data_IF_393981037073
#
_entry.id   IF_393981037073
#
_cell.length_a   1.000
_cell.length_b   1.000
_cell.length_c   1.000
_cell.angle_alpha   90.00
_cell.angle_beta   90.00
_cell.angle_gamma   90.00
#
_symmetry.space_group_name_H-M   'P 1'
#
loop_
_entity.id
_entity.type
_entity.pdbx_description
1 polymer ?
#
# COMPACT_ATOMS: atom_id res chain seq x y z
N UNK A 1 1.41 -38.81 -23.06
CA UNK A 1 1.88 -37.94 -22.22
C UNK A 1 1.28 -36.12 -22.67
N UNK A 2 0.04 -36.02 -22.64
CA UNK A 2 0.09 -34.32 -23.43
C UNK A 2 -0.14 -33.50 -22.58
N UNK A 3 1.42 -32.43 -22.96
CA UNK A 3 1.48 -31.51 -22.00
C UNK A 3 0.89 -30.22 -22.44
N UNK A 4 0.15 -29.73 -21.81
CA UNK A 4 -1.11 -28.95 -21.67
C UNK A 4 -0.22 -27.45 -21.42
N UNK A 5 0.52 -27.03 -21.80
CA UNK A 5 0.96 -25.46 -21.73
C UNK A 5 0.42 -24.58 -21.13
N UNK A 6 -0.09 -24.22 -19.50
CA UNK A 6 -0.44 -23.28 -19.46
C UNK A 6 0.48 -21.51 -19.27
N UNK A 7 0.05 -20.79 -19.83
CA UNK A 7 0.57 -19.75 -20.27
C UNK A 7 0.02 -19.06 -18.65
N UNK A 8 1.27 -18.10 -17.96
CA UNK A 8 0.72 -16.97 -17.14
C UNK A 8 1.51 -15.99 -17.52
N UNK A 9 0.99 -14.62 -17.22
CA UNK A 9 1.59 -13.18 -17.60
C UNK A 9 2.17 -12.76 -16.59
N UNK A 10 3.88 -13.01 -16.61
CA UNK A 10 4.62 -12.44 -14.94
C UNK A 10 4.47 -11.43 -15.28
N UNK A 11 4.45 -10.73 -14.00
CA UNK A 11 4.47 -8.74 -13.86
C UNK A 11 3.37 -8.37 -14.33
N UNK A 12 2.39 -8.56 -15.24
CA UNK A 12 1.22 -7.91 -15.63
C UNK A 12 0.57 -6.62 -14.70
N UNK A 13 0.16 -7.28 -13.48
CA UNK A 13 -0.11 -6.29 -12.51
C UNK A 13 1.02 -5.86 -11.69
N UNK A 14 2.47 -5.96 -11.78
CA UNK A 14 3.25 -5.36 -10.92
C UNK A 14 2.89 -3.73 -10.55
N UNK A 15 2.47 -2.87 -11.64
CA UNK A 15 2.39 -1.71 -11.21
C UNK A 15 1.09 -1.15 -10.19
N UNK A 16 0.08 -2.13 -10.96
CA UNK A 16 -1.24 -2.42 -9.65
C UNK A 16 -1.47 -2.17 -8.17
N UNK A 17 -0.59 -3.34 -8.20
CA UNK A 17 0.17 -4.15 -7.30
C UNK A 17 1.06 -2.56 -6.59
N UNK A 18 1.91 -2.28 -6.97
CA UNK A 18 2.74 -1.12 -6.64
C UNK A 18 1.79 0.13 -6.19
N UNK A 19 1.11 0.29 -6.57
CA UNK A 19 -0.08 1.85 -6.40
C UNK A 19 -1.28 1.07 -5.27
N UNK A 20 -1.79 0.17 -5.30
CA UNK A 20 -2.47 -0.50 -3.96
C UNK A 20 -1.02 -0.57 -2.75
N UNK A 21 0.01 -0.98 -2.78
CA UNK A 21 0.69 -1.04 -1.27
C UNK A 21 1.03 0.64 -0.88
N UNK A 22 1.24 1.61 -1.85
CA UNK A 22 1.40 2.89 -1.47
C UNK A 22 0.11 2.95 -0.57
N UNK A 23 -0.87 3.33 -1.69
CA UNK A 23 -2.93 3.13 -1.16
C UNK A 23 -2.72 2.65 0.76
N UNK A 24 -2.21 1.52 0.98
CA UNK A 24 -2.36 0.70 1.91
C UNK A 24 -1.56 1.20 2.95
N UNK A 25 -0.35 1.62 2.89
CA UNK A 25 0.19 2.14 3.39
C UNK A 25 -0.20 3.43 4.16
N UNK A 26 -0.45 4.63 3.62
CA UNK A 26 -1.61 5.94 4.01
C UNK A 26 -2.73 5.21 4.22
N UNK A 27 -3.01 4.09 4.10
CA UNK A 27 -4.41 4.19 4.45
C UNK A 27 -4.33 3.53 6.01
N UNK A 28 -3.16 3.19 6.67
CA UNK A 28 -3.07 2.26 7.72
C UNK A 28 -2.02 3.80 8.32
N UNK A 29 -1.39 4.79 7.61
CA UNK A 29 -0.39 5.70 8.68
C UNK A 29 -1.78 6.75 8.91
N UNK A 30 -3.00 7.09 8.59
CA UNK A 30 -4.00 7.74 8.40
C UNK A 30 -5.53 7.12 9.51
N UNK A 31 -5.14 5.60 9.67
CA UNK A 31 -6.49 5.01 9.87
C UNK A 31 -7.74 5.14 9.10
N UNK A 32 -7.94 5.12 7.88
CA UNK A 32 -8.81 5.42 6.82
C UNK A 32 -9.47 4.66 6.63
N UNK A 33 -9.59 3.33 6.84
CA UNK A 33 -10.38 1.89 6.78
C UNK A 33 -11.34 1.73 8.02
N UNK A 34 -10.97 1.96 9.50
CA UNK A 34 -11.55 1.75 10.67
C UNK A 34 -12.56 3.45 10.57
N UNK A 35 -11.50 4.53 10.42
CA UNK A 35 -12.52 5.53 10.31
C UNK A 35 -13.72 5.95 9.56
N UNK A 36 -13.61 5.48 8.14
CA UNK A 36 -14.54 4.94 7.31
C UNK A 36 -16.29 4.36 7.67
N UNK A 37 -15.39 2.80 8.10
CA UNK A 37 -16.23 2.37 8.61
C UNK A 37 -17.50 2.94 10.11
N UNK A 38 -16.39 3.61 10.93
CA UNK A 38 -17.35 4.25 12.20
C UNK A 38 -18.14 5.09 11.65
N UNK A 39 -17.63 5.90 10.71
CA UNK A 39 -18.53 7.34 9.80
C UNK A 39 -20.09 6.45 9.36
N UNK A 40 -19.57 5.63 8.45
CA UNK A 40 -20.73 4.59 8.04
C UNK A 40 -21.89 4.23 9.10
N UNK A 41 -21.20 3.66 9.98
CA UNK A 41 -22.17 3.85 11.22
C UNK A 41 -22.51 4.63 12.08
N UNK A 42 -22.39 5.76 11.80
CA UNK A 42 -22.94 7.23 12.45
C UNK A 42 -22.10 7.90 13.32
N UNK A 43 -20.47 6.99 13.92
CA UNK A 43 -20.05 7.74 15.09
C UNK A 43 -18.75 8.78 14.37
N UNK A 44 -18.81 9.51 14.46
CA UNK A 44 -17.74 10.44 14.33
C UNK A 44 -16.71 10.94 15.84
N UNK A 45 -15.40 9.64 15.47
CA UNK A 45 -14.50 9.53 16.56
C UNK A 45 -13.62 10.60 16.19
N UNK A 46 -13.44 11.76 15.76
CA UNK A 46 -12.12 12.44 15.20
C UNK A 46 -10.92 12.22 16.41
N UNK A 47 -10.83 12.32 17.55
CA UNK A 47 -9.82 12.19 18.76
C UNK A 47 -9.06 10.68 18.77
N UNK A 48 -9.69 9.43 18.06
CA UNK A 48 -9.68 8.09 18.08
C UNK A 48 -8.82 8.13 16.65
N UNK A 49 -8.94 8.52 15.75
CA UNK A 49 -8.10 8.49 14.27
C UNK A 49 -7.65 9.47 13.93
N UNK A 50 -6.69 10.08 15.24
CA UNK A 50 -5.33 10.87 14.80
C UNK A 50 -4.47 10.05 14.28
N UNK A 51 -4.33 9.91 12.64
CA UNK A 51 -3.04 9.31 12.07
C UNK A 51 -1.73 10.25 12.33
N UNK A 52 -0.77 9.21 11.70
CA UNK A 52 0.70 9.99 11.75
C UNK A 52 1.01 10.35 10.42
N UNK A 53 1.86 11.37 10.20
CA UNK A 53 2.60 11.78 8.94
C UNK A 53 3.90 11.05 8.56
N UNK A 54 3.49 10.17 7.40
CA UNK A 54 5.33 9.15 6.16
C UNK A 54 6.10 10.08 6.03
N UNK A 55 5.78 11.55 6.51
CA UNK A 55 7.29 12.24 6.06
C UNK A 55 8.24 11.71 7.21
N UNK A 56 9.43 11.81 6.41
CA UNK A 56 10.78 11.19 7.77
C UNK A 56 10.49 10.28 8.34
N UNK A 57 9.65 9.39 8.13
CA UNK A 57 9.29 7.91 8.91
C UNK A 57 10.43 6.88 7.37
N UNK A 58 10.83 5.65 8.44
CA UNK A 58 11.78 4.93 7.69
C UNK A 58 10.49 3.79 6.94
N UNK A 59 10.74 3.33 5.52
CA UNK A 59 10.02 2.29 4.91
C UNK A 59 11.14 1.12 5.03
N UNK A 60 10.81 -0.03 5.44
CA UNK A 60 11.48 -1.23 5.09
C UNK A 60 10.77 -1.92 3.74
N UNK A 61 11.29 -2.26 2.60
CA UNK A 61 10.68 -3.00 1.62
C UNK A 61 11.79 -4.24 1.58
N UNK A 62 10.68 -5.59 2.04
CA UNK A 62 11.56 -6.94 2.04
C UNK A 62 11.31 -7.54 1.15
N UNK A 63 12.03 -7.90 -0.18
CA UNK A 63 12.37 -8.25 -1.36
C UNK A 63 12.09 -7.07 -2.44
N UNK A 64 13.23 -6.88 -2.96
CA UNK A 64 13.69 -5.98 -4.11
C UNK A 64 13.25 -6.61 -5.38
N UNK A 65 12.35 -7.06 -6.18
CA UNK A 65 11.41 -7.62 -7.09
C UNK A 65 11.03 -5.78 -7.81
N UNK A 66 10.31 -6.77 -8.89
CA UNK A 66 9.63 -5.07 -9.84
C UNK A 66 8.72 -4.27 -8.92
N UNK A 67 8.53 -4.91 -8.06
CA UNK A 67 6.99 -4.51 -7.57
C UNK A 67 7.77 -3.26 -6.51
N UNK A 68 8.85 -4.06 -5.53
CA UNK A 68 9.32 -3.84 -4.28
C UNK A 68 10.14 -2.27 -4.59
N UNK A 69 10.84 -2.22 -5.75
CA UNK A 69 11.31 -1.01 -6.42
C UNK A 69 10.81 0.06 -6.38
N UNK A 70 9.40 -0.19 -7.53
CA UNK A 70 8.35 0.69 -7.69
C UNK A 70 8.11 1.18 -6.48
N UNK A 71 7.78 0.33 -5.74
CA UNK A 71 7.45 0.96 -4.10
C UNK A 71 8.29 2.06 -3.33
N UNK A 72 9.73 1.32 -3.35
CA UNK A 72 10.47 2.36 -2.67
C UNK A 72 10.83 3.92 -3.59
N UNK A 73 10.42 4.06 -4.55
CA UNK A 73 11.19 4.90 -5.88
C UNK A 73 9.32 5.81 -5.35
N UNK A 74 8.56 5.56 -4.76
CA UNK A 74 7.21 6.26 -4.87
C UNK A 74 6.96 6.82 -3.57
N UNK A 75 7.47 5.93 -2.47
CA UNK A 75 7.58 6.61 -0.72
C UNK A 75 8.74 7.34 -0.70
N UNK A 76 9.50 7.09 -1.58
CA UNK A 76 10.68 8.47 -1.42
C UNK A 76 10.57 9.86 -1.59
N UNK A 77 9.81 9.70 -2.63
CA UNK A 77 8.62 11.21 -3.08
C UNK A 77 8.00 11.56 -1.90
N UNK A 78 7.33 10.48 -1.32
CA UNK A 78 6.32 10.73 0.15
C UNK A 78 7.56 11.36 1.37
N UNK A 79 9.15 11.43 1.13
CA UNK A 79 10.07 11.99 1.98
C UNK A 79 10.34 10.71 3.04
N UNK A 80 9.59 9.87 2.58
CA UNK A 80 10.01 8.53 3.26
C UNK A 80 11.84 8.05 3.26
N UNK A 81 12.39 7.20 4.22
CA UNK A 81 13.70 7.07 4.48
C UNK A 81 13.83 5.34 3.97
#
# INVERSE_FOLDING_TARGET
MHSYQTCVAPGANALSACELTCGLTLALARHIVPAAAALKDGRWERAQYTGTEVFGKTLAVLGLGRVGREVAVRMNAFGMK
#
